data_IF_634814614650
#
_entry.id   IF_634814614650
#
_cell.length_a   1.000
_cell.length_b   1.000
_cell.length_c   1.000
_cell.angle_alpha   90.00
_cell.angle_beta   90.00
_cell.angle_gamma   90.00
#
_symmetry.space_group_name_H-M   'P 1'
#
loop_
_entity.id
_entity.type
_entity.pdbx_description
1 polymer ?
#
# COMPACT_ATOMS: atom_id res chain seq x y z
N UNK A 1 11.41 -8.01 -30.02
CA UNK A 1 10.69 -7.56 -28.59
C UNK A 1 11.19 -6.10 -28.87
N UNK A 2 10.49 -5.16 -28.29
CA UNK A 2 11.33 -3.86 -28.05
C UNK A 2 11.67 -3.37 -26.86
N UNK A 3 12.55 -2.97 -25.93
CA UNK A 3 12.12 -2.47 -24.53
C UNK A 3 11.87 -0.79 -24.31
N UNK A 4 10.61 -0.84 -23.61
CA UNK A 4 10.02 0.52 -23.83
C UNK A 4 11.16 0.92 -22.10
N UNK A 5 11.21 0.26 -21.05
CA UNK A 5 12.28 0.72 -20.21
C UNK A 5 13.59 -0.42 -20.29
N UNK A 6 14.76 0.18 -18.95
CA UNK A 6 15.59 -1.00 -19.01
C UNK A 6 16.13 0.18 -17.79
N UNK A 7 15.78 -0.76 -16.80
CA UNK A 7 16.89 -0.21 -15.17
C UNK A 7 18.28 -0.49 -14.94
N UNK A 8 19.23 -0.31 -15.21
CA UNK A 8 20.50 -0.81 -14.58
C UNK A 8 21.11 -0.24 -13.54
N UNK A 9 21.33 -1.39 -12.36
CA UNK A 9 22.03 -0.98 -11.17
C UNK A 9 21.61 0.15 -10.23
N UNK A 10 20.47 0.47 -10.36
CA UNK A 10 19.80 1.78 -10.27
C UNK A 10 19.87 1.74 -8.67
N UNK A 11 20.40 2.89 -8.09
CA UNK A 11 20.72 2.95 -6.48
C UNK A 11 20.07 4.42 -6.53
N UNK A 12 19.42 4.72 -5.37
CA UNK A 12 18.85 6.14 -4.94
C UNK A 12 19.47 6.39 -3.20
N UNK A 13 20.19 7.14 -2.90
CA UNK A 13 20.59 7.34 -1.33
C UNK A 13 19.62 8.83 -1.26
N UNK A 14 19.08 9.19 0.13
CA UNK A 14 18.56 10.12 0.87
C UNK A 14 19.55 11.29 1.79
N UNK A 15 19.49 12.07 1.68
CA UNK A 15 19.98 12.30 3.52
C UNK A 15 18.96 12.91 4.33
N UNK A 16 19.01 12.10 5.80
CA UNK A 16 18.30 12.45 6.78
C UNK A 16 18.61 13.08 7.59
N UNK A 17 17.69 14.30 7.70
CA UNK A 17 17.66 14.84 9.19
C UNK A 17 17.97 16.59 9.07
N UNK A 18 17.41 17.13 7.45
CA UNK A 18 17.31 18.36 6.64
C UNK A 18 16.38 19.02 6.93
N UNK A 19 15.27 18.47 7.07
CA UNK A 19 14.13 19.37 7.09
C UNK A 19 13.98 20.59 8.36
N UNK A 20 14.90 20.11 9.65
CA UNK A 20 15.34 21.23 10.69
C UNK A 20 16.30 22.28 10.61
N UNK A 21 17.10 21.95 9.60
CA UNK A 21 18.13 23.22 8.77
C UNK A 21 18.09 23.92 8.27
N UNK A 22 16.98 24.00 7.21
CA UNK A 22 16.27 24.35 5.82
C UNK A 22 15.62 25.94 6.23
N UNK A 23 15.29 25.82 7.53
CA UNK A 23 14.74 27.74 8.28
C UNK A 23 16.33 28.51 8.70
N UNK A 24 17.55 27.87 8.87
CA UNK A 24 18.60 28.47 9.26
C UNK A 24 20.03 29.11 8.62
N UNK A 25 19.95 28.86 7.18
CA UNK A 25 21.50 29.38 7.02
C UNK A 25 20.90 30.47 6.15
N UNK A 26 21.14 31.21 6.32
CA UNK A 26 21.75 33.16 5.86
C UNK A 26 21.65 34.27 6.78
N UNK A 27 22.65 34.13 7.46
CA UNK A 27 23.27 35.17 8.59
C UNK A 27 24.85 35.17 8.10
N UNK A 28 25.50 36.04 7.47
CA UNK A 28 26.77 36.58 7.89
C UNK A 28 27.08 36.37 9.52
N UNK A 29 26.09 36.68 10.34
CA UNK A 29 26.86 36.55 12.00
C UNK A 29 27.20 35.05 11.95
N UNK A 30 26.95 33.46 11.50
CA UNK A 30 27.54 32.39 11.45
C UNK A 30 29.04 32.76 11.04
N UNK A 31 29.59 33.48 10.44
CA UNK A 31 30.69 32.93 9.86
C UNK A 31 31.62 34.07 10.45
N UNK A 32 31.04 34.76 11.50
CA UNK A 32 31.79 35.53 12.34
C UNK A 32 31.88 35.00 13.68
N UNK A 33 30.86 33.82 13.86
CA UNK A 33 30.89 33.32 15.29
C UNK A 33 32.16 32.03 15.09
N UNK A 34 31.92 31.69 13.93
CA UNK A 34 32.77 30.26 13.59
C UNK A 34 34.25 30.81 13.53
N UNK A 35 34.89 31.87 12.99
CA UNK A 35 36.14 32.24 13.04
C UNK A 35 36.39 32.71 14.52
N UNK A 36 35.89 33.20 15.23
CA UNK A 36 35.60 34.08 16.91
C UNK A 36 36.19 32.73 17.55
N UNK A 37 35.93 31.37 17.25
CA UNK A 37 35.85 30.21 17.75
C UNK A 37 36.69 29.21 18.24
N UNK A 38 37.53 29.72 16.71
CA UNK A 38 38.92 28.97 16.46
C UNK A 38 39.92 28.86 16.97
N UNK A 39 40.48 29.78 17.98
CA UNK A 39 41.21 29.35 18.88
C UNK A 39 41.28 28.52 20.23
N UNK A 40 39.94 28.67 20.68
CA UNK A 40 39.15 27.78 21.81
C UNK A 40 39.48 26.63 21.02
N UNK A 41 39.18 25.75 20.08
CA UNK A 41 39.16 24.58 19.77
C UNK A 41 40.77 24.07 19.22
N UNK A 42 41.99 25.00 19.24
CA UNK A 42 43.18 24.70 19.14
C UNK A 42 43.46 24.41 20.84
N UNK A 43 42.80 25.14 21.56
CA UNK A 43 43.54 24.70 22.96
C UNK A 43 43.04 23.86 23.64
N UNK A 44 41.47 22.77 23.04
CA UNK A 44 41.29 21.48 23.53
C UNK A 44 41.93 20.34 23.01
N UNK A 45 42.38 20.54 21.96
CA UNK A 45 43.26 19.25 21.16
C UNK A 45 44.77 19.02 22.11
N UNK A 46 45.03 20.06 22.69
CA UNK A 46 46.17 19.89 23.73
C UNK A 46 45.95 18.71 25.47
N UNK A 47 44.79 18.91 25.85
CA UNK A 47 44.28 17.89 27.11
C UNK A 47 43.40 16.74 26.28
N UNK A 48 44.15 15.92 26.15
CA UNK A 48 44.13 14.52 25.60
C UNK A 48 42.88 13.91 26.65
N UNK A 49 41.74 14.53 26.42
CA UNK A 49 40.24 13.86 26.42
C UNK A 49 39.49 13.11 25.20
N UNK A 50 39.87 11.93 24.33
CA UNK A 50 39.08 11.44 23.93
C UNK A 50 37.44 11.63 24.11
N UNK A 51 37.11 13.03 23.56
CA UNK A 51 35.90 12.83 23.59
C UNK A 51 35.29 11.84 22.36
N UNK A 52 34.76 11.06 22.96
CA UNK A 52 33.97 10.37 22.40
C UNK A 52 32.65 11.05 21.36
N UNK A 53 32.28 11.05 20.36
CA UNK A 53 31.93 12.03 19.39
C UNK A 53 29.98 11.12 19.30
N UNK A 54 29.30 11.96 20.24
CA UNK A 54 28.07 11.29 20.08
C UNK A 54 26.97 11.27 19.34
N UNK A 55 27.83 11.81 17.87
CA UNK A 55 27.16 12.13 16.41
C UNK A 55 27.40 11.27 15.00
N UNK A 56 27.74 9.70 15.61
CA UNK A 56 27.59 9.00 14.58
C UNK A 56 26.60 8.35 14.90
N UNK A 57 25.41 8.22 13.63
CA UNK A 57 24.35 7.70 12.82
C UNK A 57 23.44 7.96 12.49
N UNK A 58 23.87 9.06 11.67
CA UNK A 58 22.55 9.74 10.88
C UNK A 58 23.39 10.95 9.88
N UNK A 59 22.75 10.11 8.84
CA UNK A 59 23.19 10.83 7.42
C UNK A 59 22.31 10.30 6.27
N UNK A 60 22.24 9.17 5.71
CA UNK A 60 21.68 8.73 4.68
C UNK A 60 20.91 7.07 4.65
N UNK A 61 19.85 7.58 4.46
CA UNK A 61 19.04 6.52 4.06
C UNK A 61 19.03 5.37 2.51
N UNK A 62 19.36 4.39 2.04
CA UNK A 62 19.01 4.01 0.53
C UNK A 62 17.62 3.78 0.75
N UNK A 63 17.28 3.98 -0.35
CA UNK A 63 15.59 4.28 -0.82
C UNK A 63 15.81 3.01 -2.00
N UNK A 64 16.83 2.99 -2.81
CA UNK A 64 16.45 1.95 -3.65
C UNK A 64 18.08 1.48 -4.22
N UNK A 65 18.94 0.17 -3.93
CA UNK A 65 19.85 0.04 -3.66
C UNK A 65 19.94 -1.49 -4.96
N UNK A 66 21.09 -1.53 -6.40
CA UNK A 66 21.28 -1.87 -7.25
C UNK A 66 20.17 -3.23 -7.59
N UNK A 67 19.13 -2.15 -8.24
CA UNK A 67 17.76 -2.74 -8.83
C UNK A 67 17.75 -2.40 -10.27
N UNK A 68 17.58 -3.80 -10.68
CA UNK A 68 17.67 -4.07 -12.18
C UNK A 68 17.21 -4.77 -13.02
N UNK A 69 15.98 -4.20 -14.03
CA UNK A 69 14.80 -5.15 -14.60
C UNK A 69 14.85 -4.46 -16.05
N UNK A 70 14.29 -4.78 -17.17
CA UNK A 70 13.90 -4.40 -18.51
C UNK A 70 12.36 -4.62 -18.27
N UNK A 71 11.66 -4.03 -19.09
CA UNK A 71 10.43 -4.11 -19.57
C UNK A 71 10.36 -3.70 -20.43
N UNK A 72 9.51 -5.08 -21.04
CA UNK A 72 8.68 -4.67 -23.21
C UNK A 72 7.98 -3.75 -23.26
N UNK A 73 7.83 -3.57 -24.71
CA UNK A 73 6.54 -2.47 -25.17
C UNK A 73 5.42 -3.25 -25.16
N UNK A 74 4.53 -3.11 -24.36
CA UNK A 74 3.00 -2.90 -24.47
C UNK A 74 2.78 -4.43 -23.63
N UNK A 75 3.45 -3.77 -22.55
CA UNK A 75 4.39 -5.23 -21.12
C UNK A 75 3.13 -4.68 -20.26
N UNK A 76 2.18 -5.20 -18.92
CA UNK A 76 2.31 -5.15 -17.75
C UNK A 76 3.32 -5.45 -16.71
N UNK A 77 3.61 -4.46 -15.75
CA UNK A 77 4.34 -4.61 -14.65
C UNK A 77 3.80 -4.62 -13.28
N UNK A 78 3.83 -5.38 -12.87
CA UNK A 78 3.37 -4.70 -10.79
C UNK A 78 4.67 -4.91 -10.48
N UNK A 79 4.56 -3.71 -9.77
CA UNK A 79 5.32 -3.32 -8.70
C UNK A 79 4.97 -3.50 -6.98
N UNK A 80 5.20 -4.63 -6.32
CA UNK A 80 4.58 -4.85 -5.31
C UNK A 80 5.83 -5.00 -4.33
N UNK A 81 5.26 -4.70 -2.90
CA UNK A 81 6.48 -4.01 -2.21
C UNK A 81 5.68 -3.51 -0.64
N UNK A 82 6.44 -3.36 0.80
CA UNK A 82 6.47 -2.87 1.74
C UNK A 82 5.81 -1.54 1.26
N UNK A 83 5.20 -0.38 2.55
CA UNK A 83 5.02 0.68 3.10
C UNK A 83 7.25 0.96 3.29
N UNK A 84 7.59 2.14 2.02
CA UNK A 84 9.29 2.13 2.77
C UNK A 84 9.82 1.28 1.59
N UNK A 85 9.35 0.68 1.06
CA UNK A 85 10.34 -0.56 -0.12
C UNK A 85 10.71 -0.11 -1.13
N UNK A 86 10.87 1.33 -1.30
CA UNK A 86 11.26 2.22 -2.61
C UNK A 86 10.23 2.17 -3.62
N UNK A 87 9.19 1.44 -3.31
CA UNK A 87 8.65 2.02 -4.65
C UNK A 87 8.29 3.13 -5.55
N UNK A 88 7.88 3.99 -4.46
CA UNK A 88 7.81 5.59 -4.99
C UNK A 88 8.71 6.63 -5.28
N UNK A 89 10.19 5.58 -4.58
CA UNK A 89 11.27 6.21 -5.34
C UNK A 89 11.72 6.07 -6.64
N UNK A 90 11.38 4.55 -6.82
CA UNK A 90 11.65 4.19 -8.30
C UNK A 90 11.05 4.77 -9.14
N UNK A 91 9.55 4.88 -9.31
CA UNK A 91 8.34 5.88 -10.12
C UNK A 91 9.00 7.13 -10.41
N UNK A 92 9.48 7.62 -8.89
CA UNK A 92 10.15 9.40 -9.23
C UNK A 92 11.07 9.38 -10.07
N UNK A 93 11.95 7.95 -10.24
CA UNK A 93 13.19 8.05 -10.83
C UNK A 93 12.64 7.87 -12.72
N UNK A 94 11.63 6.72 -12.86
CA UNK A 94 11.38 6.53 -14.11
C UNK A 94 10.74 7.50 -14.28
N UNK A 95 9.62 8.56 -13.82
CA UNK A 95 9.10 9.93 -13.89
C UNK A 95 9.92 10.91 -14.33
N UNK A 96 11.25 10.29 -14.39
CA UNK A 96 12.25 11.76 -14.26
C UNK A 96 12.43 12.93 -13.52
N UNK A 97 11.51 12.83 -11.77
CA UNK A 97 10.80 13.39 -11.17
C UNK A 97 12.38 13.94 -10.36
N UNK A 98 12.98 12.67 -10.45
CA UNK A 98 14.16 13.04 -9.39
C UNK A 98 15.47 12.37 -10.15
N UNK A 99 16.76 12.19 -10.15
CA UNK A 99 18.12 11.62 -10.83
C UNK A 99 17.94 10.56 -9.64
N UNK A 100 18.70 9.46 -10.29
CA UNK A 100 19.53 8.36 -9.60
C UNK A 100 20.72 8.78 -9.27
N UNK A 101 21.23 8.28 -7.86
CA UNK A 101 22.35 8.56 -7.28
C UNK A 101 23.46 7.76 -7.83
N UNK A 102 23.45 6.39 -8.41
CA UNK A 102 24.06 5.47 -9.26
C UNK A 102 23.15 4.64 -10.29
N UNK A 103 23.55 4.11 -10.83
CA UNK A 103 23.18 3.37 -12.16
C UNK A 103 22.35 4.40 -13.19
N UNK A 104 22.12 3.55 -14.04
CA UNK A 104 20.87 4.09 -15.33
C UNK A 104 19.69 3.48 -15.78
N UNK A 105 18.81 4.96 -16.12
CA UNK A 105 17.31 4.00 -16.66
C UNK A 105 17.18 4.74 -18.15
N UNK A 106 17.21 4.00 -18.56
CA UNK A 106 16.45 4.23 -20.51
C UNK A 106 15.33 4.13 -20.39
N UNK A 107 14.56 5.31 -21.45
CA UNK A 107 13.15 5.21 -21.37
C UNK A 107 12.91 5.27 -22.96
N UNK A 108 12.16 5.00 -23.46
CA UNK A 108 11.57 4.89 -25.04
C UNK A 108 10.06 5.10 -25.02
N UNK A 109 9.88 6.32 -25.11
CA UNK A 109 8.38 6.94 -25.16
C UNK A 109 8.25 8.47 -24.35
N UNK A 110 7.21 8.99 -24.38
CA UNK A 110 6.82 9.47 -23.07
C UNK A 110 5.67 8.61 -21.83
N UNK A 111 6.53 9.01 -20.92
CA UNK A 111 6.25 8.64 -19.17
C UNK A 111 4.90 9.36 -19.04
N UNK A 112 3.65 9.16 -19.03
CA UNK A 112 2.74 9.12 -18.20
C UNK A 112 2.59 8.86 -17.14
N UNK A 113 2.47 9.91 -15.64
CA UNK A 113 2.22 9.07 -14.62
C UNK A 113 0.98 9.19 -13.36
N UNK A 114 0.57 9.00 -13.19
CA UNK A 114 -0.61 9.42 -12.08
C UNK A 114 -0.17 9.03 -11.04
N UNK A 115 0.98 9.30 -10.67
CA UNK A 115 1.80 9.90 -9.42
C UNK A 115 0.91 11.63 -8.44
N UNK A 116 0.42 12.48 -9.46
CA UNK A 116 0.72 14.11 -9.11
C UNK A 116 -1.00 14.15 -9.59
N UNK A 117 -2.29 13.18 -9.38
CA UNK A 117 -3.61 13.29 -10.28
C UNK A 117 -3.95 14.72 -9.35
N UNK A 118 -4.50 15.67 -10.16
CA UNK A 118 -4.85 17.12 -9.64
C UNK A 118 -3.89 17.95 -9.30
N UNK A 119 -2.21 18.28 -9.13
CA UNK A 119 -1.39 18.64 -9.16
C UNK A 119 -1.50 19.89 -10.97
N UNK A 120 -1.44 20.89 -10.53
CA UNK A 120 -1.27 21.97 -11.25
C UNK A 120 -2.61 22.31 -12.34
N UNK A 121 -3.79 21.98 -11.45
CA UNK A 121 -5.54 22.71 -11.27
C UNK A 121 -4.70 24.27 -11.05
N UNK A 122 -5.57 25.34 -11.82
CA UNK A 122 -5.21 26.43 -10.90
C UNK A 122 -6.60 26.69 -10.85
N UNK A 123 -6.96 27.46 -8.90
CA UNK A 123 -8.10 27.70 -8.46
C UNK A 123 -9.03 28.29 -9.19
N UNK A 124 -8.09 29.35 -10.02
CA UNK A 124 -9.28 31.01 -10.29
C UNK A 124 -9.68 29.94 -12.02
N UNK A 125 -9.02 28.96 -12.40
CA UNK A 125 -9.52 28.20 -13.64
C UNK A 125 -10.37 27.71 -13.60
N UNK A 126 -11.62 27.63 -14.82
CA UNK A 126 -13.05 26.67 -14.79
C UNK A 126 -12.41 25.71 -15.30
N UNK A 127 -13.64 24.10 -14.57
CA UNK A 127 -12.58 23.21 -15.27
C UNK A 127 -12.49 22.43 -16.41
N UNK A 128 -13.19 23.31 -17.68
CA UNK A 128 -13.00 23.59 -18.67
C UNK A 128 -11.34 24.03 -19.02
N UNK A 129 -10.77 25.14 -18.94
CA UNK A 129 -9.15 25.64 -18.54
C UNK A 129 -8.48 24.85 -17.75
N UNK A 130 -8.61 24.22 -16.86
CA UNK A 130 -8.12 22.65 -16.06
C UNK A 130 -7.80 21.80 -16.87
N UNK A 131 -8.77 21.45 -17.75
CA UNK A 131 -8.86 20.29 -18.84
C UNK A 131 -7.42 20.69 -19.75
N UNK A 132 -7.30 21.70 -20.25
CA UNK A 132 -6.64 21.70 -21.01
C UNK A 132 -5.28 22.30 -20.38
N UNK A 133 -5.04 23.06 -19.04
CA UNK A 133 -3.98 23.26 -18.22
C UNK A 133 -3.11 21.99 -17.98
N UNK A 134 -4.33 21.36 -17.10
CA UNK A 134 -3.55 19.97 -16.74
C UNK A 134 -3.70 18.67 -17.84
N UNK A 135 -3.95 18.85 -18.71
CA UNK A 135 -3.73 18.15 -20.11
C UNK A 135 -2.35 18.42 -20.10
N UNK A 136 -1.93 19.68 -20.86
CA UNK A 136 -0.48 19.75 -21.44
C UNK A 136 0.17 19.47 -20.15
N UNK A 137 0.07 20.08 -18.90
CA UNK A 137 1.33 19.52 -18.06
C UNK A 137 1.41 17.86 -18.19
N UNK A 138 0.73 16.81 -18.17
CA UNK A 138 0.43 16.05 -17.94
C UNK A 138 1.32 15.22 -19.68
N UNK A 139 1.41 16.05 -20.42
CA UNK A 139 2.14 16.29 -21.93
C UNK A 139 1.22 15.52 -23.12
N UNK A 140 0.19 15.90 -22.76
CA UNK A 140 -0.90 16.07 -23.78
C UNK A 140 -1.01 17.02 -25.17
N UNK A 141 -0.74 16.98 -26.24
CA UNK A 141 -1.18 17.91 -27.44
C UNK A 141 -2.37 18.61 -27.13
N UNK A 142 -2.45 19.67 -27.49
CA UNK A 142 -3.88 20.51 -27.04
C UNK A 142 -4.41 20.01 -28.18
N UNK A 143 -4.39 19.20 -29.30
CA UNK A 143 -5.48 18.41 -30.21
C UNK A 143 -5.55 16.99 -29.54
N UNK A 144 -5.27 16.57 -29.20
CA UNK A 144 -5.21 15.17 -28.16
C UNK A 144 -6.32 15.74 -26.80
N UNK A 145 -6.24 16.55 -26.44
CA UNK A 145 -7.45 17.22 -25.57
C UNK A 145 -8.26 17.68 -25.77
N UNK A 146 -8.54 18.30 -26.97
CA UNK A 146 -9.73 18.61 -27.45
C UNK A 146 -10.33 17.29 -28.62
N UNK A 147 -9.87 16.55 -28.73
CA UNK A 147 -10.53 15.49 -29.02
C UNK A 147 -11.11 14.36 -28.13
N UNK A 148 -10.60 14.35 -27.03
CA UNK A 148 -10.87 13.72 -25.77
C UNK A 148 -12.06 14.33 -24.60
N UNK A 149 -11.94 16.15 -24.91
CA UNK A 149 -12.35 16.78 -24.07
C UNK A 149 -14.22 16.17 -23.26
N UNK A 150 -14.72 16.09 -24.41
CA UNK A 150 -16.23 15.42 -24.10
C UNK A 150 -16.33 14.12 -23.61
N UNK A 151 -15.38 13.03 -23.59
CA UNK A 151 -15.15 11.80 -23.17
C UNK A 151 -14.56 12.16 -21.36
N UNK A 152 -13.73 13.51 -21.48
CA UNK A 152 -13.32 13.66 -19.98
C UNK A 152 -14.13 14.20 -19.19
N UNK A 153 -15.01 15.20 -19.70
CA UNK A 153 -16.49 15.56 -19.21
C UNK A 153 -17.47 14.49 -18.98
N UNK A 154 -18.01 13.92 -20.02
CA UNK A 154 -18.65 12.95 -19.44
C UNK A 154 -18.33 11.76 -18.27
N UNK A 155 -16.71 11.69 -18.44
CA UNK A 155 -16.38 10.49 -17.68
C UNK A 155 -16.02 11.13 -16.03
N UNK A 156 -15.78 12.30 -15.76
CA UNK A 156 -16.16 12.80 -14.62
C UNK A 156 -17.17 13.45 -14.08
N UNK A 157 -18.39 12.94 -14.66
CA UNK A 157 -19.59 13.21 -14.21
C UNK A 157 -19.29 14.99 -13.52
N UNK A 158 -18.84 15.64 -14.17
CA UNK A 158 -18.77 17.61 -13.63
C UNK A 158 -19.35 18.46 -15.11
N UNK A 159 -19.72 18.01 -15.36
CA UNK A 159 -20.34 18.29 -16.84
C UNK A 159 -21.32 20.23 -16.77
N UNK A 160 -22.31 19.70 -15.64
CA UNK A 160 -23.22 20.77 -15.61
C UNK A 160 -22.23 22.37 -14.59
N UNK A 161 -20.95 21.79 -14.03
CA UNK A 161 -20.06 22.22 -13.11
C UNK A 161 -19.07 22.76 -14.30
N UNK A 162 -18.86 22.52 -15.44
CA UNK A 162 -17.24 22.23 -16.44
C UNK A 162 -16.84 24.09 -16.66
N UNK A 163 -17.58 24.96 -16.69
CA UNK A 163 -17.34 25.90 -16.88
C UNK A 163 -17.51 27.08 -15.76
N UNK A 164 -17.55 26.23 -14.07
CA UNK A 164 -16.97 26.91 -12.78
C UNK A 164 -16.13 26.73 -12.41
N UNK A 165 -15.31 27.94 -12.11
CA UNK A 165 -14.00 28.17 -10.80
C UNK A 165 -13.69 26.75 -10.32
N UNK A 166 -12.95 25.88 -10.69
CA UNK A 166 -12.65 24.51 -9.82
C UNK A 166 -12.12 24.53 -7.93
N UNK A 167 -11.86 26.29 -7.85
CA UNK A 167 -11.78 26.69 -6.52
C UNK A 167 -13.45 26.12 -5.60
N UNK A 168 -14.84 26.32 -6.63
CA UNK A 168 -15.79 25.73 -6.05
C UNK A 168 -16.49 24.87 -6.41
N UNK A 169 -15.81 23.30 -6.86
CA UNK A 169 -15.72 22.29 -6.48
C UNK A 169 -15.71 22.02 -5.26
N UNK A 170 -16.78 20.78 -5.15
CA UNK A 170 -16.41 19.68 -3.70
C UNK A 170 -15.16 19.20 -3.97
N UNK A 171 -14.35 18.59 -3.00
CA UNK A 171 -13.34 17.98 -3.07
C UNK A 171 -13.82 16.37 -3.97
N UNK A 172 -14.50 15.89 -4.15
CA UNK A 172 -14.94 15.06 -4.99
C UNK A 172 -15.20 15.44 -6.76
N UNK A 173 -15.89 16.38 -6.59
CA UNK A 173 -15.63 17.13 -8.42
C UNK A 173 -14.48 17.24 -8.56
N UNK A 174 -13.46 17.71 -8.31
CA UNK A 174 -12.07 18.21 -8.16
C UNK A 174 -10.83 17.09 -8.14
N UNK A 175 -11.19 16.08 -7.50
CA UNK A 175 -10.59 14.45 -7.90
C UNK A 175 -11.38 14.14 -9.01
N UNK A 176 -12.57 13.70 -9.06
CA UNK A 176 -12.93 12.79 -10.50
C UNK A 176 -12.27 14.07 -11.53
N UNK A 177 -12.85 15.22 -11.83
CA UNK A 177 -12.02 15.76 -12.94
C UNK A 177 -10.53 15.59 -13.31
N UNK A 178 -9.79 16.02 -11.93
CA UNK A 178 -8.58 15.10 -12.55
C UNK A 178 -8.16 13.94 -12.83
N UNK A 179 -9.05 13.05 -12.22
CA UNK A 179 -8.84 11.78 -12.59
C UNK A 179 -9.29 11.32 -13.91
N UNK A 180 -10.04 12.09 -14.60
CA UNK A 180 -11.05 12.40 -16.09
C UNK A 180 -9.89 11.97 -16.94
N UNK A 181 -9.25 13.49 -16.56
CA UNK A 181 -8.21 14.13 -17.34
C UNK A 181 -6.75 12.76 -17.86
N UNK A 182 -6.40 12.50 -16.18
CA UNK A 182 -5.44 11.67 -16.41
C UNK A 182 -5.61 10.12 -16.77
N UNK A 183 -6.70 9.65 -16.89
CA UNK A 183 -7.53 8.78 -17.41
C UNK A 183 -7.61 8.00 -19.00
N UNK A 184 -7.34 9.69 -19.39
CA UNK A 184 -7.88 9.57 -21.05
C UNK A 184 -6.34 10.52 -21.60
N UNK A 185 -5.04 9.73 -20.90
CA UNK A 185 -3.80 10.40 -20.98
C UNK A 185 -3.67 8.98 -22.35
N UNK A 186 -2.73 9.39 -23.72
CA UNK A 186 -2.55 8.61 -24.27
C UNK A 186 -0.96 8.30 -24.54
N UNK A 187 0.08 8.01 -23.66
CA UNK A 187 1.36 7.81 -23.18
C UNK A 187 1.77 6.41 -23.86
N UNK A 188 3.05 6.43 -24.25
CA UNK A 188 4.03 4.84 -24.97
C UNK A 188 3.40 4.84 -23.37
N UNK A 189 3.88 4.82 -22.74
CA UNK A 189 3.99 4.43 -21.39
C UNK A 189 3.60 5.08 -20.23
N UNK A 190 2.89 3.93 -19.20
CA UNK A 190 1.65 5.05 -17.81
C UNK A 190 2.64 3.96 -16.76
N UNK A 191 2.48 5.24 -16.14
CA UNK A 191 3.02 4.54 -14.50
C UNK A 191 1.58 5.08 -13.69
N UNK A 192 1.20 4.09 -13.02
CA UNK A 192 -0.28 3.73 -11.80
C UNK A 192 0.55 3.43 -10.63
N UNK A 193 -0.25 4.54 -9.81
CA UNK A 193 0.22 4.54 -8.48
C UNK A 193 -1.23 4.79 -7.74
N UNK A 194 -1.39 3.54 -6.36
CA UNK A 194 -2.10 3.44 -5.59
C UNK A 194 -3.11 4.03 -5.14
N UNK A 195 -3.24 5.56 -5.67
CA UNK A 195 -3.94 6.70 -5.79
C UNK A 195 -5.03 6.58 -6.97
N UNK A 196 -5.66 5.63 -7.46
CA UNK A 196 -6.47 4.75 -7.99
C UNK A 196 -7.76 4.70 -7.14
N UNK A 197 -7.39 4.70 -5.73
CA UNK A 197 -8.63 4.21 -4.86
C UNK A 197 -9.11 5.52 -4.36
N UNK A 198 -9.67 7.25 -4.80
CA UNK A 198 -9.95 8.04 -4.97
C UNK A 198 -11.28 8.31 -5.52
N UNK A 199 -12.25 8.89 -4.67
CA UNK A 199 -13.69 8.59 -5.04
C UNK A 199 -13.99 7.47 -4.42
N UNK A 200 -15.73 7.91 -5.27
CA UNK A 200 -16.82 6.87 -4.39
C UNK A 200 -16.19 5.61 -5.17
N UNK A 201 -16.84 4.14 -4.75
CA UNK A 201 -16.57 3.26 -5.23
C UNK A 201 -17.37 2.44 -6.44
N UNK A 202 -18.67 3.88 -7.24
CA UNK A 202 -18.59 3.35 -8.46
C UNK A 202 -17.91 4.42 -9.36
N UNK A 203 -16.96 5.56 -8.80
CA UNK A 203 -16.01 5.96 -9.76
C UNK A 203 -14.89 5.32 -9.88
N UNK A 204 -14.05 4.86 -8.71
CA UNK A 204 -13.08 3.76 -8.74
C UNK A 204 -13.56 2.63 -9.49
N UNK A 205 -14.71 2.06 -9.24
CA UNK A 205 -14.85 0.74 -10.59
C UNK A 205 -14.97 1.22 -11.83
N UNK A 206 -15.75 2.28 -12.67
CA UNK A 206 -14.95 3.16 -13.37
C UNK A 206 -13.16 3.35 -14.03
N UNK A 207 -12.87 3.91 -13.54
CA UNK A 207 -11.22 3.91 -13.05
C UNK A 207 -10.91 2.97 -13.42
N UNK A 208 -10.64 1.49 -12.66
CA UNK A 208 -10.31 0.15 -12.56
C UNK A 208 -11.02 -0.50 -14.19
N UNK A 209 -12.14 -0.03 -14.69
CA UNK A 209 -11.91 -0.64 -16.09
C UNK A 209 -11.41 0.21 -16.90
N UNK A 210 -11.06 1.76 -17.27
CA UNK A 210 -10.75 2.14 -17.89
C UNK A 210 -9.09 1.93 -18.26
N UNK A 211 -8.73 1.81 -16.72
CA UNK A 211 -7.21 1.24 -16.75
C UNK A 211 -6.87 -0.23 -17.26
N UNK A 212 -7.96 -1.15 -17.47
CA UNK A 212 -8.26 -2.42 -18.01
C UNK A 212 -8.02 -2.14 -19.42
N UNK A 213 -8.81 -1.49 -19.82
CA UNK A 213 -8.90 -0.98 -21.11
C UNK A 213 -7.63 -0.28 -21.64
N UNK A 214 -6.96 0.12 -21.27
CA UNK A 214 -5.79 1.06 -21.07
C UNK A 214 -4.64 -0.03 -21.22
N UNK A 215 -4.49 -0.98 -20.55
CA UNK A 215 -3.88 -2.43 -20.21
C UNK A 215 -4.10 -3.17 -21.25
N UNK A 216 -5.38 -3.72 -22.00
CA UNK A 216 -5.25 -4.10 -22.95
C UNK A 216 -5.07 -3.35 -24.85
N UNK A 217 -4.99 -2.43 -24.70
CA UNK A 217 -4.18 -1.46 -25.97
C UNK A 217 -3.35 -1.56 -26.28
N UNK A 218 -2.23 -2.72 -25.71
CA UNK A 218 -1.22 -2.70 -26.16
C UNK A 218 0.16 -1.70 -25.88
N UNK A 219 -0.34 -0.90 -24.09
CA UNK A 219 0.43 -0.11 -24.11
C UNK A 219 1.40 -0.46 -22.70
N UNK A 220 2.60 0.40 -22.73
CA UNK A 220 3.79 -0.10 -21.71
C UNK A 220 2.80 0.26 -20.20
N UNK A 221 2.90 -0.54 -19.68
CA UNK A 221 2.04 0.10 -17.72
C UNK A 221 3.22 -0.27 -17.05
N UNK A 222 3.70 0.17 -15.95
CA UNK A 222 4.21 0.14 -14.70
C UNK A 222 2.73 0.40 -13.32
N UNK A 223 2.39 -0.62 -13.01
CA UNK A 223 1.28 -1.11 -12.09
C UNK A 223 2.34 -1.08 -10.49
N UNK A 224 1.81 -0.02 -9.67
CA UNK A 224 2.43 0.35 -8.11
C UNK A 224 1.01 -0.03 -7.08
N UNK A 225 0.60 -1.07 -6.69
CA UNK A 225 -0.11 -0.90 -5.31
C UNK A 225 -0.02 -2.05 -4.41
N UNK A 226 -0.64 -1.69 -3.28
CA UNK A 226 -0.64 -2.99 -2.43
C UNK A 226 -1.87 -4.01 -2.21
N UNK A 227 -2.72 -3.40 -3.05
CA UNK A 227 -3.57 -4.09 -3.48
C UNK A 227 -3.00 -5.12 -4.24
N UNK A 228 -3.18 -6.58 -3.86
CA UNK A 228 -2.75 -7.96 -4.52
C UNK A 228 -3.52 -8.12 -5.40
N UNK A 229 -5.33 -8.19 -5.22
CA UNK A 229 -6.08 -8.33 -6.29
C UNK A 229 -5.68 -7.59 -7.38
N UNK A 230 -5.72 -6.14 -7.29
CA UNK A 230 -5.59 -5.46 -8.58
C UNK A 230 -3.77 -5.87 -9.30
N UNK A 231 -3.24 -6.25 -8.62
CA UNK A 231 -2.34 -6.64 -9.13
C UNK A 231 -2.38 -8.16 -9.65
N UNK A 232 -2.93 -8.89 -9.09
CA UNK A 232 -3.27 -10.46 -9.67
C UNK A 232 -4.07 -10.51 -11.18
N UNK A 233 -4.86 -9.19 -10.77
CA UNK A 233 -6.31 -8.60 -12.18
C UNK A 233 -5.55 -8.33 -13.49
N UNK A 234 -4.68 -7.49 -12.85
CA UNK A 234 -3.98 -6.17 -14.01
C UNK A 234 -2.63 -6.71 -14.75
N UNK A 235 -1.72 -7.32 -14.02
CA UNK A 235 -0.14 -7.48 -14.19
C UNK A 235 -0.55 -9.18 -14.94
N UNK A 236 0.41 -8.97 -15.97
CA UNK A 236 1.30 -10.48 -15.57
C UNK A 236 2.34 -10.78 -15.39
N UNK A 237 3.49 -10.08 -14.86
CA UNK A 237 4.09 -10.31 -14.35
C UNK A 237 4.40 -8.99 -13.41
N UNK A 238 5.40 -9.30 -12.37
CA UNK A 238 5.20 -8.58 -11.66
C UNK A 238 6.83 -8.73 -10.61
N UNK A 239 7.61 -7.41 -10.00
CA UNK A 239 8.47 -7.38 -9.16
C UNK A 239 8.25 -7.32 -7.92
N UNK A 240 8.88 -7.93 -6.87
CA UNK A 240 8.94 -7.74 -5.04
C UNK A 240 10.16 -6.52 -4.78
N UNK A 241 10.29 -5.78 -4.48
CA UNK A 241 10.70 -4.53 -3.91
C UNK A 241 10.91 -4.83 -2.35
N UNK A 242 12.38 -5.10 -1.46
CA UNK A 242 12.40 -5.06 -0.24
C UNK A 242 13.61 -4.57 0.21
N UNK A 243 13.00 -3.63 1.09
CA UNK A 243 14.28 -2.30 1.69
C UNK A 243 15.12 -1.92 0.57
N UNK A 244 14.57 -1.88 -0.40
CA UNK A 244 15.12 -1.01 -1.61
C UNK A 244 15.88 -1.69 -2.76
N UNK A 245 15.90 -2.73 -2.70
CA UNK A 245 16.43 -4.03 -3.22
C UNK A 245 14.97 -4.86 -4.24
N UNK A 246 15.32 -5.11 -5.52
CA UNK A 246 14.36 -6.24 -5.91
C UNK A 246 14.88 -8.08 -5.78
N UNK A 247 14.06 -8.71 -4.82
CA UNK A 247 13.92 -9.65 -4.27
C UNK A 247 13.30 -10.62 -4.88
N UNK A 248 12.33 -10.52 -6.05
CA UNK A 248 11.62 -11.35 -6.93
C UNK A 248 11.18 -10.63 -8.13
N UNK A 249 11.53 -11.31 -8.93
CA UNK A 249 10.68 -11.25 -10.26
C UNK A 249 10.06 -12.28 -11.27
N UNK A 250 8.74 -12.47 -11.52
CA UNK A 250 8.13 -13.61 -11.84
C UNK A 250 6.44 -13.19 -12.32
N UNK A 251 6.02 -14.37 -12.78
CA UNK A 251 4.74 -14.51 -12.95
C UNK A 251 3.96 -13.91 -11.76
N UNK A 252 3.22 -13.14 -12.08
CA UNK A 252 2.24 -12.41 -11.00
C UNK A 252 2.07 -13.33 -9.81
N UNK A 253 1.18 -14.15 -10.14
CA UNK A 253 0.86 -14.95 -9.03
C UNK A 253 1.69 -15.54 -7.99
N UNK A 254 2.91 -15.47 -8.69
CA UNK A 254 4.13 -16.50 -7.70
C UNK A 254 4.80 -15.12 -7.01
N UNK A 255 4.96 -14.14 -7.94
CA UNK A 255 5.22 -12.92 -7.30
C UNK A 255 4.80 -12.49 -5.99
N UNK A 256 3.81 -12.63 -5.74
CA UNK A 256 2.70 -11.87 -5.14
C UNK A 256 2.68 -13.08 -3.69
N UNK A 257 2.48 -14.82 -4.13
CA UNK A 257 2.67 -15.31 -3.18
C UNK A 257 4.19 -15.21 -2.12
N UNK A 258 5.30 -15.33 -3.23
CA UNK A 258 6.54 -14.56 -2.69
C UNK A 258 6.42 -13.46 -1.60
N UNK A 259 5.79 -12.35 -2.14
CA UNK A 259 5.39 -11.20 -0.96
C UNK A 259 4.74 -11.34 0.02
N UNK A 260 4.10 -12.63 -0.26
CA UNK A 260 2.87 -12.76 0.98
C UNK A 260 3.98 -13.26 2.05
N UNK A 261 4.65 -14.58 1.43
CA UNK A 261 5.55 -15.43 2.58
C UNK A 261 6.34 -14.51 3.15
N UNK A 262 7.47 -13.37 2.26
CA UNK A 262 8.72 -12.70 2.83
C UNK A 262 8.23 -12.05 3.73
N UNK A 263 6.85 -11.49 3.58
CA UNK A 263 6.53 -10.89 5.46
C UNK A 263 7.15 -11.51 6.54
N UNK A 264 7.91 -11.16 7.99
CA UNK A 264 8.02 -11.58 8.59
C UNK A 264 6.94 -12.37 9.64
N UNK A 265 6.06 -13.21 9.17
CA UNK A 265 5.26 -14.13 9.33
C UNK A 265 6.02 -15.50 9.70
N UNK A 266 6.74 -15.16 10.47
CA UNK A 266 7.05 -16.76 11.35
C UNK A 266 5.68 -17.48 11.50
N UNK A 267 6.24 -18.43 10.82
CA UNK A 267 5.03 -19.67 10.82
C UNK A 267 3.90 -19.54 11.81
N UNK A 268 3.31 -18.19 11.38
CA UNK A 268 1.33 -18.26 11.95
C UNK A 268 1.26 -17.18 12.41
N UNK A 269 2.66 -16.40 13.11
CA UNK A 269 2.79 -15.03 13.93
C UNK A 269 3.52 -13.81 13.07
N UNK A 270 2.38 -12.83 13.29
CA UNK A 270 3.32 -11.84 13.33
C UNK A 270 3.27 -10.85 14.23
N UNK A 271 4.64 -9.82 14.58
CA UNK A 271 4.94 -8.49 15.56
C UNK A 271 5.13 -7.29 15.03
N UNK A 272 5.09 -6.28 15.98
CA UNK A 272 4.76 -5.12 15.42
C UNK A 272 5.89 -4.52 16.16
N UNK A 273 7.12 -4.13 15.24
CA UNK A 273 7.80 -3.06 16.13
C UNK A 273 7.28 -1.55 16.09
N UNK A 274 8.23 -1.14 17.10
CA UNK A 274 8.35 0.26 17.64
C UNK A 274 7.70 1.71 16.44
N UNK A 275 8.96 1.17 14.99
CA UNK A 275 8.99 2.21 14.08
C UNK A 275 7.97 1.72 12.44
N UNK A 276 6.93 0.59 13.40
CA UNK A 276 6.18 -0.01 12.07
C UNK A 276 4.66 1.14 12.46
N UNK A 277 4.48 1.19 13.94
CA UNK A 277 3.32 1.67 14.62
C UNK A 277 3.15 3.43 14.31
N UNK A 278 1.68 3.93 13.87
CA UNK A 278 2.14 5.33 13.32
C UNK A 278 1.93 5.86 15.10
N UNK A 279 2.39 7.13 15.21
CA UNK A 279 2.22 8.02 16.03
C UNK A 279 0.68 8.14 16.70
N UNK A 280 -0.23 7.58 15.50
CA UNK A 280 -1.65 8.30 15.28
C UNK A 280 -2.21 7.54 16.14
N UNK A 281 -1.58 5.75 15.87
CA UNK A 281 -2.44 4.54 16.99
C UNK A 281 -2.96 4.59 18.29
N UNK A 282 -1.82 5.94 18.81
CA UNK A 282 -2.02 5.81 20.32
C UNK A 282 -3.31 6.27 20.90
N UNK A 283 -3.78 5.47 21.87
CA UNK A 283 -3.32 5.06 22.89
C UNK A 283 -3.06 3.80 22.66
N UNK A 284 -3.62 2.94 21.79
CA UNK A 284 -3.68 1.56 21.60
C UNK A 284 -2.38 1.33 20.84
N UNK A 285 -1.43 0.30 20.90
CA UNK A 285 0.05 0.18 20.44
C UNK A 285 -0.88 -2.06 20.32
N UNK A 286 -0.26 -2.32 18.97
CA UNK A 286 -0.39 -3.58 18.70
C UNK A 286 0.85 -4.18 18.90
N UNK A 287 0.85 -5.41 19.57
CA UNK A 287 2.44 -6.27 19.76
C UNK A 287 2.25 -7.13 19.46
N UNK A 288 1.54 -8.08 18.90
CA UNK A 288 1.30 -9.85 18.25
C UNK A 288 -0.37 -10.43 17.44
N UNK A 289 0.08 -10.54 16.67
CA UNK A 289 -1.39 -11.61 15.62
C UNK A 289 -0.28 -12.91 15.25
N UNK A 290 -1.27 -13.88 16.14
CA UNK A 290 -0.99 -15.37 16.14
C UNK A 290 -2.13 -16.51 15.75
N UNK A 291 -1.75 -17.21 14.48
CA UNK A 291 -2.89 -18.40 14.23
C UNK A 291 -2.36 -19.41 15.09
N UNK A 292 -2.82 -20.11 15.85
CA UNK A 292 -2.96 -21.48 16.42
C UNK A 292 -3.41 -22.25 16.44
N UNK A 293 -2.91 -23.75 15.75
CA UNK A 293 -3.62 -24.85 15.54
C UNK A 293 -4.32 -25.86 17.07
N UNK A 294 -5.41 -26.76 16.82
CA UNK A 294 -5.79 -26.92 18.41
C UNK A 294 -4.98 -28.21 18.97
N UNK A 295 -3.39 -27.68 19.04
CA UNK A 295 -2.43 -28.17 20.26
C UNK A 295 -1.92 -26.94 20.49
N UNK A 296 -2.53 -25.48 20.15
CA UNK A 296 -1.77 -24.53 20.86
C UNK A 296 -0.59 -24.16 19.91
N UNK A 297 -0.03 -24.95 18.90
CA UNK A 297 1.11 -24.63 17.86
C UNK A 297 1.15 -23.32 17.35
N UNK A 298 1.51 -22.13 17.06
CA UNK A 298 1.39 -21.37 16.09
C UNK A 298 1.63 -21.72 14.98
N UNK A 299 0.81 -22.07 13.76
CA UNK A 299 1.09 -22.67 12.25
C UNK A 299 0.40 -21.59 11.56
N UNK A 300 1.43 -21.15 10.15
CA UNK A 300 1.14 -20.90 8.87
C UNK A 300 0.25 -21.73 8.15
N UNK A 301 0.46 -23.30 8.49
CA UNK A 301 -0.74 -24.24 7.28
C UNK A 301 -1.38 -24.98 8.42
N UNK A 302 -2.54 -24.84 8.43
CA UNK A 302 -3.95 -25.10 9.21
C UNK A 302 -4.82 -26.21 7.98
N UNK A 303 -5.30 -27.70 8.95
CA UNK A 303 -6.57 -28.13 8.37
C UNK A 303 -7.72 -27.87 8.57
N UNK A 304 -8.11 -27.49 7.18
CA UNK A 304 -9.50 -27.16 7.02
C UNK A 304 -10.58 -28.25 8.41
N UNK A 305 -10.78 -29.31 8.68
CA UNK A 305 -11.63 -29.46 9.38
C UNK A 305 -11.06 -29.73 10.65
N UNK A 306 -10.17 -29.08 11.13
CA UNK A 306 -9.67 -28.79 12.25
C UNK A 306 -9.99 -26.91 12.78
N UNK A 307 -10.49 -27.04 13.91
CA UNK A 307 -10.82 -25.43 14.33
C UNK A 307 -9.32 -24.63 14.76
N UNK A 308 -9.36 -23.91 14.37
CA UNK A 308 -7.90 -22.46 14.94
C UNK A 308 -8.36 -21.28 15.52
N UNK A 309 -7.60 -20.62 16.71
CA UNK A 309 -7.29 -19.93 17.28
C UNK A 309 -6.71 -18.95 16.45
N UNK A 310 -7.12 -17.72 16.87
CA UNK A 310 -6.62 -16.18 16.63
C UNK A 310 -6.57 -15.59 17.92
N UNK A 311 -5.23 -15.10 17.66
CA UNK A 311 -4.51 -14.35 19.13
C UNK A 311 -4.62 -12.93 18.38
N UNK A 312 -4.72 -11.60 19.13
CA UNK A 312 -4.49 -10.30 19.31
C UNK A 312 -3.77 -9.78 20.61
N UNK A 313 -2.75 -9.65 20.64
CA UNK A 313 -1.74 -8.83 21.86
C UNK A 313 -1.67 -7.99 21.48
N UNK A 314 -1.94 -6.81 22.43
CA UNK A 314 -1.90 -5.62 22.33
C UNK A 314 -1.98 -4.67 23.59
N UNK A 315 -1.09 -3.74 23.69
CA UNK A 315 -0.71 -2.71 24.98
C UNK A 315 -1.98 -1.45 24.82
N UNK A 316 -2.68 -1.18 25.98
CA UNK A 316 -3.23 0.31 25.74
C UNK A 316 -2.69 1.03 27.02
N UNK A 317 -1.66 2.32 26.21
CA UNK A 317 -1.46 3.47 27.55
C UNK A 317 -2.57 3.99 28.26
N UNK A 318 -3.67 4.59 27.75
CA UNK A 318 -4.65 4.98 28.80
C UNK A 318 -5.90 4.03 27.80
N UNK A 319 -7.07 4.33 28.63
CA UNK A 319 -8.51 4.01 28.82
C UNK A 319 -9.26 4.35 27.11
N UNK A 320 -9.99 3.69 26.78
CA UNK A 320 -10.45 3.64 25.75
C UNK A 320 -11.80 3.29 25.55
N UNK A 321 -13.00 4.66 25.19
CA UNK A 321 -14.35 4.08 25.55
C UNK A 321 -14.55 3.58 24.33
N UNK A 322 -15.50 2.84 23.93
CA UNK A 322 -15.97 1.83 22.80
C UNK A 322 -15.17 1.38 21.83
N UNK A 323 -14.24 0.81 22.30
CA UNK A 323 -12.94 0.13 21.68
C UNK A 323 -13.25 -1.58 21.64
N UNK A 324 -13.20 -1.40 19.96
CA UNK A 324 -13.53 -2.50 18.80
C UNK A 324 -12.16 -3.36 18.79
N UNK A 325 -11.90 -4.20 18.79
CA UNK A 325 -10.71 -4.51 18.19
C UNK A 325 -11.33 -6.15 17.42
N UNK A 326 -10.84 -6.74 16.19
CA UNK A 326 -11.28 -7.35 15.48
C UNK A 326 -10.57 -7.95 14.31
N UNK A 327 -10.87 -9.06 13.36
CA UNK A 327 -10.06 -9.20 12.55
C UNK A 327 -11.15 -9.39 10.91
N UNK A 328 -10.24 -8.98 10.05
CA UNK A 328 -10.49 -9.32 8.29
C UNK A 328 -9.92 -10.59 8.20
N UNK A 329 -10.80 -11.43 7.53
CA UNK A 329 -10.17 -12.64 6.99
C UNK A 329 -10.46 -11.81 6.00
N UNK A 330 -9.35 -12.45 4.38
CA UNK A 330 -9.58 -12.18 3.01
C UNK A 330 -8.98 -12.91 2.02
N UNK A 331 -9.69 -13.62 1.35
CA UNK A 331 -8.40 -14.25 0.53
C UNK A 331 -7.39 -13.64 -0.06
N UNK A 332 -6.69 -14.43 -0.78
CA UNK A 332 -4.93 -13.37 -1.54
C UNK A 332 -5.36 -12.39 -2.67
N UNK A 333 -7.01 -12.68 -3.15
CA UNK A 333 -7.78 -12.19 -4.52
C UNK A 333 -8.02 -10.68 -3.49
N UNK A 334 -8.23 -10.63 -2.17
CA UNK A 334 -9.05 -9.65 -1.51
C UNK A 334 -10.50 -9.71 -1.92
N UNK A 335 -10.85 -10.58 -1.54
CA UNK A 335 -12.12 -10.96 -1.20
C UNK A 335 -12.34 -11.23 0.14
N UNK A 336 -13.13 -10.50 1.02
CA UNK A 336 -13.58 -10.26 2.18
C UNK A 336 -14.44 -11.98 2.52
N UNK A 337 -13.97 -12.68 3.24
CA UNK A 337 -14.55 -14.09 4.18
C UNK A 337 -15.62 -13.57 4.53
N UNK A 338 -14.55 -13.11 5.82
CA UNK A 338 -15.37 -12.13 6.78
C UNK A 338 -14.94 -11.48 7.89
N UNK A 339 -15.54 -10.59 8.42
CA UNK A 339 -14.83 -9.55 9.89
C UNK A 339 -15.93 -10.30 10.92
N UNK A 340 -14.90 -10.13 12.09
CA UNK A 340 -15.52 -9.98 13.76
C UNK A 340 -14.53 -9.58 14.42
N UNK A 341 -15.46 -8.93 15.64
CA UNK A 341 -14.85 -8.01 16.92
C UNK A 341 -15.17 -8.79 17.58
N UNK A 342 -14.49 -8.41 18.92
CA UNK A 342 -13.78 -8.99 20.29
C UNK A 342 -15.20 -8.68 21.19
N UNK A 343 -16.21 -7.70 20.43
CA UNK A 343 -17.23 -7.20 21.21
C UNK A 343 -18.92 -7.00 20.07
N UNK A 344 -18.95 -8.27 19.67
CA UNK A 344 -20.03 -8.03 18.22
C UNK A 344 -21.07 -8.95 19.06
N UNK A 345 -20.88 -9.30 20.10
CA UNK A 345 -21.78 -9.90 21.29
C UNK A 345 -22.39 -8.83 22.42
N UNK A 346 -23.48 -7.99 21.85
CA UNK A 346 -24.19 -7.16 23.32
C UNK A 346 -23.79 -6.94 24.85
N UNK A 347 -23.26 -8.07 25.47
CA UNK A 347 -22.44 -8.09 26.85
C UNK A 347 -21.56 -8.25 26.68
N UNK A 348 -20.85 -8.44 25.86
CA UNK A 348 -19.04 -8.20 25.90
C UNK A 348 -19.30 -6.75 25.49
N UNK A 349 -20.28 -5.91 24.45
CA UNK A 349 -19.82 -4.63 24.07
C UNK A 349 -20.50 -3.85 25.56
N UNK A 350 -21.56 -4.43 26.24
CA UNK A 350 -21.93 -3.18 27.60
C UNK A 350 -20.63 -3.75 28.70
N UNK A 351 -20.44 -4.67 29.02
CA UNK A 351 -18.79 -5.09 29.55
C UNK A 351 -17.63 -4.49 29.37
N UNK A 352 -17.14 -4.09 28.04
CA UNK A 352 -15.80 -3.57 27.71
C UNK A 352 -16.36 -2.30 27.08
N UNK A 353 -17.47 -1.67 27.64
CA UNK A 353 -17.54 -0.32 26.86
C UNK A 353 -17.03 0.72 27.32
N UNK A 354 -15.55 0.27 28.50
CA UNK A 354 -14.72 1.72 28.16
C UNK A 354 -13.55 -0.03 28.88
N UNK A 355 -12.52 0.06 28.18
CA UNK A 355 -11.10 -0.69 28.43
C UNK A 355 -10.64 0.31 28.90
N UNK A 356 -10.23 -0.46 29.83
CA UNK A 356 -8.65 0.52 31.10
C UNK A 356 -7.55 0.19 30.39
N UNK A 357 -6.58 1.21 30.36
CA UNK A 357 -5.17 1.10 30.48
C UNK A 357 -4.89 -0.04 30.53
N UNK A 358 -3.60 -1.30 30.03
CA UNK A 358 -3.15 -2.41 30.27
C UNK A 358 -2.97 -3.37 29.37
N UNK A 359 -2.14 -4.36 29.62
CA UNK A 359 -1.74 -5.11 28.68
C UNK A 359 -3.22 -6.15 28.47
N UNK A 360 -3.50 -7.11 26.93
CA UNK A 360 -4.75 -7.24 26.87
C UNK A 360 -4.37 -8.76 25.38
N UNK A 361 -5.24 -9.47 25.53
CA UNK A 361 -4.94 -10.58 24.63
C UNK A 361 -6.18 -11.15 24.11
N UNK A 362 -6.71 -10.48 23.23
CA UNK A 362 -8.42 -10.98 22.52
C UNK A 362 -7.96 -12.47 21.69
N UNK A 363 -8.63 -13.30 22.25
CA UNK A 363 -8.93 -14.80 21.17
C UNK A 363 -10.30 -14.68 20.66
N UNK A 364 -10.11 -15.35 19.38
CA UNK A 364 -11.49 -15.75 19.28
C UNK A 364 -11.15 -17.47 18.48
N UNK A 365 -11.88 -18.16 18.25
CA UNK A 365 -11.73 -19.30 17.47
C UNK A 365 -12.95 -19.64 15.91
N UNK A 366 -12.02 -19.99 15.22
CA UNK A 366 -12.64 -19.97 13.84
C UNK A 366 -12.77 -21.49 14.06
N UNK A 367 -14.52 -21.92 13.44
CA UNK A 367 -14.66 -23.60 13.61
C UNK A 367 -13.65 -24.25 12.45
N UNK A 368 -14.24 -25.27 12.58
CA UNK A 368 -13.76 -26.48 11.57
C UNK A 368 -14.87 -26.34 10.58
N UNK A 369 -14.32 -26.75 9.41
CA UNK A 369 -14.79 -26.71 8.11
C UNK A 369 -15.53 -25.40 7.83
N UNK A 370 -15.24 -24.46 8.45
CA UNK A 370 -15.81 -22.95 7.68
C UNK A 370 -14.81 -23.09 6.77
N UNK A 371 -13.88 -22.61 6.44
CA UNK A 371 -12.33 -22.43 5.13
C UNK A 371 -12.41 -23.61 4.23
N UNK A 372 -12.61 -23.11 2.78
CA UNK A 372 -11.69 -24.03 2.16
C UNK A 372 -10.64 -24.04 1.91
N UNK A 373 -9.84 -24.80 1.12
CA UNK A 373 -8.49 -24.50 0.59
C UNK A 373 -7.86 -23.66 0.04
N UNK A 374 -6.43 -23.61 0.16
CA UNK A 374 -5.82 -22.27 -0.27
C UNK A 374 -5.73 -20.95 0.77
N UNK A 375 -5.31 -20.03 0.27
CA UNK A 375 -4.34 -19.74 0.86
C UNK A 375 -5.24 -18.19 1.67
N UNK A 376 -5.34 -17.81 2.64
CA UNK A 376 -6.11 -16.62 3.56
C UNK A 376 -5.05 -15.66 4.35
N UNK A 377 -5.76 -14.21 3.96
CA UNK A 377 -4.85 -12.99 4.77
C UNK A 377 -5.87 -12.48 5.98
N UNK A 378 -5.04 -12.47 6.92
CA UNK A 378 -5.46 -12.01 8.07
C UNK A 378 -5.42 -10.86 8.06
N UNK A 379 -6.02 -9.76 8.29
CA UNK A 379 -6.18 -8.37 8.68
C UNK A 379 -6.70 -7.85 9.93
N UNK A 380 -6.09 -7.20 10.61
CA UNK A 380 -6.57 -6.70 12.17
C UNK A 380 -6.74 -4.93 12.05
N UNK A 381 -7.87 -4.92 12.52
CA UNK A 381 -8.54 -3.19 13.44
C UNK A 381 -8.39 -3.42 14.54
N UNK A 382 -8.19 -1.82 15.48
CA UNK A 382 -8.76 -1.33 16.68
C UNK A 382 -9.48 0.12 16.04
N UNK A 383 -9.90 0.64 16.62
CA UNK A 383 -11.29 1.28 16.31
C UNK A 383 -12.20 1.80 17.15
N UNK A 384 -12.37 2.76 17.60
CA UNK A 384 -13.93 3.40 18.20
C UNK A 384 -14.77 3.58 17.40
N UNK A 385 -16.15 2.92 16.90
CA UNK A 385 -17.30 3.26 16.43
C UNK A 385 -17.44 4.58 15.97
N UNK A 386 -17.48 5.61 14.98
CA UNK A 386 -17.37 6.82 14.67
C UNK A 386 -16.52 7.86 14.79
N UNK A 387 -15.92 7.48 16.01
CA UNK A 387 -14.77 8.46 16.70
C UNK A 387 -13.20 8.31 15.85
N UNK A 388 -12.99 7.28 16.24
CA UNK A 388 -11.27 7.14 15.85
C UNK A 388 -10.60 5.62 15.45
N UNK A 389 -10.10 5.46 13.98
CA UNK A 389 -9.35 4.48 13.89
C UNK A 389 -8.01 4.45 14.43
N UNK A 390 -7.83 3.32 15.57
CA UNK A 390 -6.26 3.70 16.14
C UNK A 390 -5.03 3.00 15.30
N UNK A 391 -5.59 1.63 15.00
CA UNK A 391 -4.81 0.81 13.96
C UNK A 391 -5.31 0.18 13.01
N UNK A 392 -4.75 -0.29 11.73
CA UNK A 392 -5.14 -1.06 10.59
C UNK A 392 -4.16 -1.63 10.25
N UNK A 393 -4.19 -2.85 10.12
CA UNK A 393 -3.12 -3.99 8.97
C UNK A 393 -3.76 -4.65 8.71
N UNK A 394 -4.04 -4.58 7.40
CA UNK A 394 -5.58 -5.52 6.40
C UNK A 394 -4.52 -6.40 5.82
N UNK A 395 -3.34 -6.42 5.68
CA UNK A 395 -2.41 -7.92 5.33
C UNK A 395 -1.57 -8.30 6.15
N UNK A 396 -2.15 -8.16 7.99
CA UNK A 396 -1.05 -8.44 8.77
C UNK A 396 -0.84 -9.70 8.81
N UNK A 397 -0.96 -10.92 8.47
CA UNK A 397 -0.63 -11.96 8.34
C UNK A 397 -1.20 -13.15 7.47
N UNK A 398 -0.39 -13.89 6.39
CA UNK A 398 -1.09 -14.55 5.27
C UNK A 398 -0.72 -16.36 6.21
N UNK A 399 -1.72 -17.02 5.75
CA UNK A 399 -1.90 -18.81 6.29
C UNK A 399 -2.28 -19.57 5.23
N UNK A 400 -2.61 -20.94 4.86
CA UNK A 400 -2.52 -21.43 4.09
C UNK A 400 -3.52 -22.49 5.06
N UNK A 401 -4.36 -23.08 4.44
CA UNK A 401 -5.62 -23.95 4.67
C UNK A 401 -5.56 -25.17 3.48
N UNK A 402 -4.97 -26.56 4.25
CA UNK A 402 -5.07 -27.92 3.25
C UNK A 402 -6.47 -28.34 3.85
N UNK A 403 -7.10 -28.56 2.62
CA UNK A 403 -8.55 -29.38 2.87
C UNK A 403 -8.85 -31.18 3.18
N UNK A 404 -7.25 -31.18 3.25
CA UNK A 404 -7.39 -33.18 3.50
C UNK A 404 -8.22 -33.37 4.42
N UNK A 405 -9.45 -34.28 4.58
CA UNK A 405 -10.41 -34.84 4.90
C UNK A 405 -11.78 -33.53 4.68
N UNK A 406 -11.92 -32.91 4.56
CA UNK A 406 -12.68 -31.70 4.15
C UNK A 406 -14.05 -32.35 3.57
N UNK A 407 -15.24 -31.74 3.87
CA UNK A 407 -16.66 -32.49 2.76
C UNK A 407 -16.19 -32.11 1.62
N UNK A 408 -16.62 -32.98 0.96
CA UNK A 408 -16.63 -32.73 -0.88
C UNK A 408 -15.16 -33.30 -1.53
N UNK A 409 -14.21 -33.94 -0.56
CA UNK A 409 -12.76 -34.23 -1.33
C UNK A 409 -13.10 -35.37 -2.14
N UNK A 410 -14.50 -36.32 -2.35
CA UNK A 410 -14.40 -37.42 -3.01
C UNK A 410 -14.75 -37.57 -4.35
N UNK A 411 -14.67 -35.88 -4.88
CA UNK A 411 -14.87 -34.91 -6.14
C UNK A 411 -13.59 -34.96 -6.63
N UNK A 412 -13.37 -35.25 -7.79
CA UNK A 412 -11.94 -34.34 -8.34
C UNK A 412 -11.89 -32.73 -8.66
N UNK A 413 -13.04 -32.47 -8.78
CA UNK A 413 -13.44 -30.86 -8.95
C UNK A 413 -13.04 -30.36 -7.79
N UNK A 414 -12.17 -29.09 -7.96
CA UNK A 414 -12.41 -28.53 -6.33
C UNK A 414 -13.88 -27.87 -6.01
N UNK A 415 -14.19 -27.45 -4.88
CA UNK A 415 -15.39 -26.80 -4.68
C UNK A 415 -15.35 -25.23 -4.60
N UNK A 416 -16.14 -24.70 -5.34
CA UNK A 416 -16.23 -23.68 -5.40
C UNK A 416 -16.24 -22.55 -4.34
N UNK A 417 -15.56 -21.20 -4.03
CA UNK A 417 -16.08 -19.70 -3.18
C UNK A 417 -14.75 -20.34 -1.97
N UNK A 418 -14.72 -19.54 -1.27
CA UNK A 418 -13.53 -18.99 -0.20
C UNK A 418 -14.06 -20.03 1.49
N UNK A 419 -15.35 -20.75 1.39
CA UNK A 419 -15.47 -21.22 2.36
C UNK A 419 -16.25 -22.40 2.13
N UNK A 420 -15.86 -24.03 3.18
CA UNK A 420 -16.52 -25.00 2.60
C UNK A 420 -17.37 -26.01 4.02
N UNK A 421 -18.30 -24.98 3.97
CA UNK A 421 -19.23 -25.23 5.60
C UNK A 421 -19.97 -27.16 5.33
N UNK A 422 -19.52 -27.85 6.55
CA UNK A 422 -20.06 -28.96 6.37
C UNK A 422 -21.68 -28.93 6.76
N UNK A 423 -22.22 -29.28 5.48
CA UNK A 423 -23.88 -28.95 5.58
C UNK A 423 -24.29 -30.53 5.67
N UNK A 424 -25.27 -30.67 6.58
CA UNK A 424 -26.13 -31.78 6.43
C UNK A 424 -27.42 -32.18 5.84
N UNK A 425 -26.94 -32.75 4.94
CA UNK A 425 -28.77 -33.06 3.63
C UNK A 425 -28.95 -33.88 4.56
N UNK A 426 -30.57 -34.49 4.09
CA UNK A 426 -31.69 -34.99 4.67
C UNK A 426 -31.67 -35.53 2.78
N UNK A 427 -32.18 -37.18 2.45
CA UNK A 427 -32.83 -37.32 1.45
C UNK A 427 -33.92 -38.21 1.99
N UNK A 428 -34.92 -37.66 1.35
CA UNK A 428 -35.99 -38.24 1.32
C UNK A 428 -36.12 -38.85 0.08
N UNK A 429 -36.62 -39.99 0.15
CA UNK A 429 -37.47 -40.44 -1.30
C UNK A 429 -39.40 -40.80 -0.96
N UNK A 430 -40.00 -39.83 -1.42
CA UNK A 430 -41.12 -39.79 -1.97
C UNK A 430 -41.97 -41.15 -2.66
#
# INVERSE_FOLDING_TARGET
>A
MTIAIRVENLSKRYKIGLASQRFQYGMLRDVLVDTAKAPLRFAASLLGKQLEDPGRHAGYIWALKDVSFDLEEGKVLGIVGRNGAGKSTLLKILSRVTEPTRGTVTVRGRVGSLLEVGTGFHPELTGRENIYLNGAILGMKRAEIARKFDEIVEFSEVGQFIDTPVKRYSSGMYLRLAFAVAAHLEPEILVVDEVLAVGDAEFQRKCLGKMNDVASQGRTVLFVSHNMSAILRLTQESIVLQKGQLVMRGPTPEAVDFYLASGQTQAGARTWEAAEIPASAMPFQPIALRIRDPRGVVSDTLRSVEPLTVEIEYQLHAPITGLLVGIYLSTVRGEYVFTSFDVDEPAHYEQYATRPAGHYLSKCQIPADLLNEGRYILGINASSFGVKRYFMDENALAFNVDPMGAPGMQWAEPRQGPIRPRLGWTIERQ
#
